data_IF_292279124650
#
_entry.id   IF_292279124650
#
_cell.length_a   1.000
_cell.length_b   1.000
_cell.length_c   1.000
_cell.angle_alpha   90.00
_cell.angle_beta   90.00
_cell.angle_gamma   90.00
#
_symmetry.space_group_name_H-M   'P 1'
#
loop_
_entity.id
_entity.type
_entity.pdbx_description
1 polymer ?
#
# COMPACT_ATOMS: atom_id res chain seq x y z
N UNK A 1 14.41 44.82 8.17
CA UNK A 1 13.85 44.27 7.40
C UNK A 1 14.83 43.00 7.91
N UNK A 2 14.52 42.00 8.61
CA UNK A 2 15.03 40.46 8.28
C UNK A 2 14.87 40.17 7.34
N UNK A 3 15.47 38.97 7.31
CA UNK A 3 16.23 38.36 5.91
C UNK A 3 15.33 37.07 4.93
N UNK A 4 15.10 37.32 3.57
CA UNK A 4 14.68 35.68 3.11
C UNK A 4 15.30 34.75 3.34
N UNK A 5 15.35 33.80 4.59
CA UNK A 5 16.50 32.82 5.04
C UNK A 5 15.26 31.41 4.61
N UNK A 6 14.17 31.25 4.31
CA UNK A 6 13.37 30.06 3.09
C UNK A 6 14.31 29.75 2.15
N UNK A 7 15.98 29.50 2.86
CA UNK A 7 16.47 28.42 1.35
C UNK A 7 15.05 27.52 0.59
N UNK A 8 14.96 28.04 -0.87
CA UNK A 8 14.13 27.69 -1.88
C UNK A 8 14.13 25.97 -1.39
N UNK A 9 13.50 25.19 -0.98
CA UNK A 9 13.10 24.27 -0.29
C UNK A 9 13.43 23.21 -2.46
N UNK A 10 14.41 22.82 -2.46
CA UNK A 10 14.47 22.38 -3.92
C UNK A 10 14.03 21.37 -4.41
N UNK A 11 13.19 20.91 -3.49
CA UNK A 11 12.78 19.01 -3.86
C UNK A 11 11.11 19.35 -3.65
N UNK A 12 10.68 18.44 -4.16
CA UNK A 12 9.08 18.85 -4.42
C UNK A 12 8.75 17.00 -4.49
N UNK A 13 8.13 16.35 -3.65
CA UNK A 13 8.02 15.03 -3.55
C UNK A 13 6.22 15.00 -3.56
N UNK A 14 5.66 14.50 -4.23
CA UNK A 14 3.90 14.05 -4.26
C UNK A 14 4.02 13.20 -4.52
N UNK A 15 3.08 12.36 -3.13
CA UNK A 15 2.76 10.71 -2.86
C UNK A 15 1.46 11.08 -2.63
N UNK A 16 0.78 9.97 -3.91
CA UNK A 16 -0.52 10.18 -4.26
C UNK A 16 -1.51 9.03 -3.77
N UNK A 17 -2.03 8.59 -2.86
CA UNK A 17 -3.14 7.54 -2.63
C UNK A 17 -3.86 7.48 -3.55
N UNK A 18 -4.21 5.82 -3.22
CA UNK A 18 -5.53 5.69 -4.11
C UNK A 18 -6.81 6.07 -3.59
N UNK A 19 -6.91 5.44 -1.81
CA UNK A 19 -7.83 5.55 -1.12
C UNK A 19 -8.00 6.06 0.06
N UNK A 20 -9.14 6.85 0.85
CA UNK A 20 -8.88 7.30 1.86
C UNK A 20 -8.28 6.26 3.11
N UNK A 21 -8.67 4.80 2.84
CA UNK A 21 -8.05 3.68 3.35
C UNK A 21 -7.04 3.15 3.76
N UNK A 22 -5.91 3.26 1.97
CA UNK A 22 -4.75 3.52 2.39
C UNK A 22 -4.02 4.33 2.89
N UNK A 23 -4.17 5.59 2.24
CA UNK A 23 -3.85 6.81 3.79
C UNK A 23 -3.68 6.33 5.03
N UNK A 24 -4.76 6.25 5.27
CA UNK A 24 -5.24 5.85 6.91
C UNK A 24 -4.41 4.62 7.29
N UNK A 25 -3.74 3.62 6.64
CA UNK A 25 -3.46 2.42 6.76
C UNK A 25 -1.91 2.70 6.92
N UNK A 26 -1.49 3.19 6.14
CA UNK A 26 -0.09 3.95 5.94
C UNK A 26 -0.14 4.45 7.17
N UNK A 27 -0.94 5.62 7.43
CA UNK A 27 -0.36 6.65 8.55
C UNK A 27 -0.59 5.39 9.54
N UNK A 28 -1.21 4.73 9.85
CA UNK A 28 -1.01 3.80 11.56
C UNK A 28 0.05 3.23 11.25
N UNK A 29 0.62 2.81 10.53
CA UNK A 29 1.88 2.05 10.62
C UNK A 29 2.86 2.74 10.26
N UNK A 30 2.89 3.67 9.23
CA UNK A 30 4.49 4.35 8.75
C UNK A 30 4.29 5.82 9.18
N UNK A 31 3.39 6.88 9.10
CA UNK A 31 3.23 8.04 8.98
C UNK A 31 2.77 8.40 10.80
N UNK A 32 2.37 7.61 12.02
CA UNK A 32 1.84 7.81 13.01
C UNK A 32 3.54 8.03 13.77
N UNK A 33 5.02 7.15 12.80
CA UNK A 33 6.02 7.41 13.89
C UNK A 33 6.65 8.94 13.76
N UNK A 34 6.03 9.69 12.57
CA UNK A 34 7.09 10.97 12.15
C UNK A 34 7.87 11.19 10.86
N UNK A 35 7.31 10.00 10.18
CA UNK A 35 8.05 10.16 9.01
C UNK A 35 7.19 8.91 7.57
N UNK A 36 7.88 8.83 6.30
CA UNK A 36 6.98 7.56 5.70
C UNK A 36 8.60 7.18 4.70
N UNK A 37 8.70 6.04 4.04
CA UNK A 37 9.19 5.76 3.05
C UNK A 37 8.84 5.99 1.86
N UNK A 38 9.48 6.03 0.78
CA UNK A 38 9.33 6.51 -0.73
C UNK A 38 9.85 5.44 -1.33
N UNK A 39 9.37 4.75 -1.91
CA UNK A 39 10.12 4.45 -3.33
C UNK A 39 10.40 5.28 -4.29
N UNK A 40 11.41 5.02 -4.67
CA UNK A 40 11.70 6.14 -5.93
C UNK A 40 13.36 5.94 -6.29
N UNK A 41 13.70 6.35 -7.50
CA UNK A 41 14.93 6.19 -7.87
C UNK A 41 15.47 7.41 -8.08
N UNK A 42 15.11 8.46 -7.29
CA UNK A 42 15.21 10.12 -7.36
C UNK A 42 16.92 10.37 -6.20
N UNK A 43 17.41 10.65 -6.49
CA UNK A 43 19.05 10.98 -5.44
C UNK A 43 18.59 11.94 -4.70
N UNK A 44 17.80 12.43 -3.83
CA UNK A 44 17.63 13.38 -2.79
C UNK A 44 18.49 13.16 -1.78
N UNK A 45 19.53 14.27 -1.59
CA UNK A 45 20.73 13.88 -0.95
C UNK A 45 19.72 13.89 0.78
N UNK A 46 20.44 13.08 1.60
CA UNK A 46 20.17 12.74 3.10
C UNK A 46 19.95 14.07 3.50
N UNK A 47 19.84 14.70 4.86
CA UNK A 47 19.81 15.74 5.74
C UNK A 47 19.07 17.46 4.66
N UNK A 48 18.54 16.66 3.68
CA UNK A 48 17.76 18.02 3.13
C UNK A 48 16.44 18.09 3.13
N UNK A 49 15.74 18.97 3.58
CA UNK A 49 14.74 19.45 3.09
C UNK A 49 13.63 19.70 1.91
N UNK A 50 12.71 18.84 1.88
CA UNK A 50 11.68 18.70 0.77
C UNK A 50 10.30 19.51 1.36
N UNK A 51 9.37 19.42 -0.15
CA UNK A 51 8.04 19.84 0.23
C UNK A 51 7.61 18.36 -0.07
N UNK A 52 6.91 18.25 1.04
CA UNK A 52 6.14 16.89 0.50
C UNK A 52 4.26 17.11 0.69
N UNK A 53 4.25 16.65 -0.64
CA UNK A 53 2.48 17.06 -0.92
C UNK A 53 1.72 14.96 -0.84
N UNK A 54 1.10 15.35 0.18
CA UNK A 54 0.20 13.77 0.35
C UNK A 54 -1.35 14.03 -0.71
N UNK A 55 -1.56 13.72 -1.62
CA UNK A 55 -2.34 13.28 -2.26
C UNK A 55 -3.81 12.70 -1.98
N UNK A 56 -4.53 12.96 -1.13
CA UNK A 56 -5.45 11.61 -0.45
C UNK A 56 -7.14 12.07 -0.65
N UNK A 57 -7.58 10.77 -1.69
CA UNK A 57 -8.68 11.25 -1.63
C UNK A 57 -9.62 11.11 -0.25
N UNK A 58 -10.85 12.29 -0.78
CA UNK A 58 -11.36 12.68 0.77
C UNK A 58 -10.75 14.27 1.57
N UNK A 59 -9.84 14.20 1.36
CA UNK A 59 -8.79 15.08 2.16
C UNK A 59 -8.35 16.19 1.37
N UNK A 60 -8.08 15.75 -0.12
CA UNK A 60 -7.35 16.73 -0.74
C UNK A 60 -5.97 16.67 -0.72
N UNK A 61 -4.82 17.61 -1.41
CA UNK A 61 -3.42 17.77 -0.72
C UNK A 61 -3.17 18.39 0.18
N UNK A 62 -2.39 17.46 1.03
CA UNK A 62 -2.06 17.78 2.42
C UNK A 62 -0.44 18.52 2.08
N UNK A 63 -0.25 19.23 2.61
CA UNK A 63 1.42 19.89 2.08
C UNK A 63 2.03 19.99 3.59
N UNK A 64 3.24 19.29 3.22
CA UNK A 64 4.23 19.11 4.57
C UNK A 64 5.36 19.24 4.34
N UNK A 65 6.25 19.80 5.51
CA UNK A 65 8.15 19.49 5.20
C UNK A 65 7.95 18.55 5.81
N UNK A 66 9.10 17.79 4.72
CA UNK A 66 9.72 16.46 5.45
C UNK A 66 11.63 16.80 5.18
N UNK A 67 12.07 15.97 6.11
CA UNK A 67 13.75 15.90 6.28
C UNK A 67 13.91 14.22 5.51
N UNK A 68 15.08 14.49 4.58
CA UNK A 68 15.26 12.95 3.60
C UNK A 68 16.27 12.79 5.33
N UNK A 69 15.67 11.52 5.82
CA UNK A 69 16.39 10.65 7.09
C UNK A 69 17.59 9.54 6.24
N UNK A 70 17.11 9.02 5.53
CA UNK A 70 18.01 7.93 4.98
C UNK A 70 17.53 7.40 4.04
N UNK A 71 18.28 6.91 2.86
CA UNK A 71 18.16 6.25 1.77
C UNK A 71 18.56 4.64 1.91
N UNK A 72 17.97 3.92 0.85
CA UNK A 72 18.19 3.21 0.43
C UNK A 72 18.42 2.90 -0.86
N UNK A 73 19.55 2.28 -1.37
CA UNK A 73 19.73 2.11 -2.82
C UNK A 73 19.45 0.71 -3.55
N UNK A 74 19.55 0.37 -4.78
CA UNK A 74 19.34 -0.89 -5.87
C UNK A 74 20.15 -2.53 -4.86
N UNK A 75 21.37 -1.71 -4.49
CA UNK A 75 22.31 -2.96 -3.90
C UNK A 75 21.78 -3.57 -2.43
N UNK A 76 20.54 -3.05 -1.95
CA UNK A 76 20.16 -3.58 -1.02
C UNK A 76 19.06 -4.83 -0.31
N UNK A 77 19.31 -5.30 0.41
CA UNK A 77 18.29 -6.69 0.37
C UNK A 77 17.33 -6.36 0.93
N UNK A 78 16.85 -5.24 1.35
CA UNK A 78 15.76 -4.79 2.62
C UNK A 78 14.48 -4.18 1.57
N UNK A 79 14.89 -3.87 0.55
CA UNK A 79 13.82 -3.82 -0.23
C UNK A 79 13.94 -2.81 -1.76
N UNK A 80 12.64 -2.31 -2.30
CA UNK A 80 13.41 -1.50 -3.92
C UNK A 80 14.12 0.20 -3.28
N UNK A 81 14.57 0.87 -4.01
CA UNK A 81 15.43 2.01 -4.02
C UNK A 81 14.23 2.67 -3.40
N UNK A 82 14.82 3.88 -2.87
CA UNK A 82 13.86 5.11 -1.96
C UNK A 82 14.37 5.69 -0.99
N UNK A 83 14.05 6.35 -0.50
CA UNK A 83 14.37 7.53 0.62
C UNK A 83 13.13 7.31 2.13
N UNK A 84 13.99 7.50 3.45
CA UNK A 84 13.28 7.39 4.23
C UNK A 84 13.06 9.45 4.88
N UNK A 85 11.59 10.05 4.88
CA UNK A 85 11.01 11.29 4.85
C UNK A 85 10.70 11.40 6.41
N UNK A 86 11.61 12.14 7.46
CA UNK A 86 10.98 12.59 8.33
C UNK A 86 10.29 14.13 8.42
N UNK A 87 8.98 13.77 8.81
CA UNK A 87 8.39 14.74 9.18
C UNK A 87 8.62 15.96 10.10
N UNK A 88 9.24 17.03 9.47
CA UNK A 88 9.59 18.26 10.74
C UNK A 88 8.14 19.32 11.33
N UNK A 89 7.32 19.15 10.76
CA UNK A 89 5.79 19.79 11.70
C UNK A 89 5.18 19.30 11.07
N UNK A 90 4.34 18.05 12.06
CA UNK A 90 3.05 17.39 11.63
C UNK A 90 1.67 18.25 11.75
N UNK A 91 1.91 19.42 10.80
CA UNK A 91 0.70 20.53 10.99
C UNK A 91 -0.84 20.04 11.85
N UNK A 92 -1.38 20.84 12.04
CA UNK A 92 -2.79 20.87 12.32
C UNK A 92 -3.55 20.54 11.24
N UNK A 93 -2.93 20.64 9.98
CA UNK A 93 -3.85 20.10 8.60
C UNK A 93 -3.76 18.66 8.59
N UNK A 94 -2.65 17.96 8.94
CA UNK A 94 -3.08 16.55 8.84
C UNK A 94 -3.79 15.69 9.89
N UNK A 95 -3.87 16.20 10.92
CA UNK A 95 -4.61 16.12 12.12
C UNK A 95 -5.83 16.45 11.78
N UNK A 96 -6.31 17.50 11.42
CA UNK A 96 -7.49 17.51 10.70
C UNK A 96 -8.11 16.67 9.59
N UNK A 97 -6.93 16.60 8.96
CA UNK A 97 -7.15 15.65 7.16
C UNK A 97 -7.31 14.40 7.82
N UNK A 98 -6.90 13.63 8.58
CA UNK A 98 -7.16 12.28 9.41
C UNK A 98 -8.33 12.18 10.51
N UNK A 99 -8.88 13.61 10.39
CA UNK A 99 -10.15 13.10 11.61
C UNK A 99 -11.53 13.28 10.60
N UNK A 100 -11.02 13.84 9.91
CA UNK A 100 -12.36 13.86 8.72
C UNK A 100 -12.64 12.65 8.09
N UNK A 101 -11.39 12.41 7.37
CA UNK A 101 -11.17 10.84 7.08
C UNK A 101 -11.81 9.18 7.76
N UNK A 102 -11.64 9.44 9.34
CA UNK A 102 -11.64 8.64 10.08
C UNK A 102 -13.47 8.68 10.36
N UNK A 103 -13.64 9.92 10.35
CA UNK A 103 -14.91 10.26 10.35
C UNK A 103 -16.54 9.49 9.58
N UNK A 104 -15.77 9.17 8.05
CA UNK A 104 -16.37 8.53 6.82
C UNK A 104 -15.41 7.24 6.52
N UNK A 105 -14.79 6.64 7.26
CA UNK A 105 -14.24 5.16 7.00
C UNK A 105 -14.47 4.23 7.63
N UNK A 106 -15.34 3.36 6.51
CA UNK A 106 -16.10 1.99 6.62
C UNK A 106 -15.55 0.77 6.46
N UNK A 107 -14.18 0.97 6.85
CA UNK A 107 -13.13 -0.27 7.02
C UNK A 107 -12.52 -0.68 5.72
N UNK A 108 -11.43 -1.09 5.73
CA UNK A 108 -11.14 -1.83 4.08
C UNK A 108 -11.35 -2.60 3.50
N UNK A 109 -11.84 -2.62 2.28
CA UNK A 109 -12.49 -3.71 1.37
C UNK A 109 -11.23 -4.99 0.74
N UNK A 110 -11.62 -6.09 1.34
CA UNK A 110 -11.02 -6.60 0.92
C UNK A 110 -10.91 -8.04 0.15
N UNK A 111 -10.69 -8.28 -0.95
CA UNK A 111 -11.14 -9.60 -1.68
C UNK A 111 -10.20 -10.83 -1.59
N UNK A 112 -11.04 -11.81 -1.14
CA UNK A 112 -10.33 -13.35 -0.84
C UNK A 112 -10.58 -13.98 -2.15
N UNK A 113 -9.56 -14.19 -2.99
CA UNK A 113 -9.89 -15.32 -3.60
C UNK A 113 -8.99 -16.47 -3.09
N UNK A 114 -10.06 -18.27 -2.81
CA UNK A 114 -9.11 -19.22 -2.53
C UNK A 114 -10.15 -20.37 -2.74
N UNK A 115 -10.07 -21.38 -3.17
CA UNK A 115 -10.79 -22.35 -3.39
C UNK A 115 -11.38 -22.82 -2.62
N UNK A 116 -10.51 -23.69 -1.92
CA UNK A 116 -10.69 -24.30 -0.23
C UNK A 116 -11.81 -23.57 0.75
N UNK A 117 -13.08 -23.69 1.11
CA UNK A 117 -13.63 -23.21 1.79
C UNK A 117 -12.99 -22.91 3.59
N UNK A 118 -12.18 -23.85 4.02
CA UNK A 118 -11.69 -23.81 5.44
C UNK A 118 -10.58 -22.92 5.06
N UNK A 119 -9.97 -23.15 4.34
CA UNK A 119 -8.36 -21.95 3.68
C UNK A 119 -9.45 -21.04 3.88
N UNK A 120 -10.11 -20.29 2.87
CA UNK A 120 -10.55 -18.78 2.58
C UNK A 120 -10.85 -18.58 3.70
N UNK A 121 -11.96 -19.56 4.57
CA UNK A 121 -12.25 -18.63 6.18
C UNK A 121 -11.56 -18.53 7.26
N UNK A 122 -9.98 -18.94 7.07
CA UNK A 122 -8.90 -19.37 8.01
C UNK A 122 -7.78 -17.90 7.66
N UNK A 123 -7.87 -17.76 6.22
CA UNK A 123 -7.62 -16.66 6.10
C UNK A 123 -8.00 -15.09 6.22
N UNK A 124 -9.56 -15.38 5.85
CA UNK A 124 -10.43 -14.42 5.95
C UNK A 124 -10.29 -13.63 7.60
N UNK A 125 -10.27 -14.94 8.07
CA UNK A 125 -10.32 -14.82 10.04
C UNK A 125 -8.85 -14.07 10.34
N UNK A 126 -7.85 -15.22 9.73
CA UNK A 126 -6.28 -14.04 9.91
C UNK A 126 -6.44 -12.35 9.50
N UNK A 127 -7.06 -12.58 8.30
CA UNK A 127 -6.83 -10.61 7.98
C UNK A 127 -7.64 -10.07 8.35
N UNK A 128 -8.95 -10.45 9.71
CA UNK A 128 -9.68 -9.77 10.41
C UNK A 128 -9.14 -9.40 11.49
N UNK A 129 -8.19 -10.29 11.94
CA UNK A 129 -7.43 -10.26 13.27
C UNK A 129 -6.04 -9.17 13.00
N UNK A 130 -5.68 -8.98 11.92
CA UNK A 130 -4.77 -7.92 11.55
C UNK A 130 -5.27 -6.83 11.48
N UNK A 131 -6.23 -6.65 10.66
CA UNK A 131 -7.13 -5.11 9.96
C UNK A 131 -8.19 -5.43 10.44
N UNK A 132 -9.29 -5.35 11.94
CA UNK A 132 -9.88 -5.51 12.69
C UNK A 132 -11.26 -5.07 11.42
N UNK A 133 -10.78 -3.57 10.80
CA UNK A 133 -12.13 -2.89 9.96
C UNK A 133 -12.36 -3.04 8.28
N UNK A 134 -11.40 -4.25 8.12
CA UNK A 134 -11.42 -4.95 7.10
C UNK A 134 -12.94 -5.80 7.00
N UNK A 135 -13.44 -5.39 5.74
CA UNK A 135 -14.99 -6.00 5.04
C UNK A 135 -14.05 -6.79 3.96
N UNK A 136 -14.46 -7.61 4.19
CA UNK A 136 -13.85 -9.65 3.24
C UNK A 136 -14.88 -9.97 2.74
N UNK A 137 -14.78 -9.67 1.63
CA UNK A 137 -15.56 -10.46 0.21
C UNK A 137 -14.79 -11.76 -0.17
N UNK A 138 -15.63 -12.68 -0.37
CA UNK A 138 -14.98 -14.08 -0.41
C UNK A 138 -15.11 -14.81 -1.57
N UNK A 139 -14.06 -14.80 -2.78
CA UNK A 139 -14.93 -15.65 -3.82
C UNK A 139 -13.78 -16.72 -3.38
N UNK A 140 -14.93 -17.86 -4.09
CA UNK A 140 -14.26 -19.57 -4.09
C UNK A 140 -13.41 -19.74 -5.29
N UNK A 141 -13.52 -18.90 -6.48
CA UNK A 141 -13.42 -18.72 -7.78
C UNK A 141 -12.60 -17.44 -8.26
N UNK A 142 -12.67 -17.98 -9.72
CA UNK A 142 -11.91 -16.18 -10.27
C UNK A 142 -12.81 -16.38 -10.84
N UNK A 143 -14.28 -16.15 -11.64
CA UNK A 143 -15.38 -16.22 -11.94
C UNK A 143 -16.37 -15.06 -11.07
N UNK A 144 -16.55 -15.21 -9.37
CA UNK A 144 -16.98 -14.97 -8.63
C UNK A 144 -15.91 -13.84 -8.39
N UNK A 145 -14.66 -14.12 -8.29
CA UNK A 145 -13.60 -12.73 -7.62
C UNK A 145 -13.39 -11.98 -8.88
N UNK A 146 -13.65 -12.30 -10.51
CA UNK A 146 -13.72 -11.37 -11.56
C UNK A 146 -15.35 -10.26 -11.42
N UNK A 147 -16.15 -10.63 -10.71
CA UNK A 147 -17.58 -9.94 -10.54
C UNK A 147 -17.09 -8.81 -9.67
N UNK A 148 -16.42 -9.15 -8.09
CA UNK A 148 -16.41 -8.70 -6.57
C UNK A 148 -15.07 -7.51 -6.94
N UNK A 149 -14.41 -8.20 -8.13
CA UNK A 149 -13.07 -7.41 -8.35
C UNK A 149 -13.57 -5.43 -9.00
N UNK A 150 -13.67 -4.86 -8.16
CA UNK A 150 -14.10 -3.26 -8.66
C UNK A 150 -13.13 -2.66 -7.79
N UNK A 151 -13.16 -1.22 -8.53
CA UNK A 151 -12.35 0.07 -7.97
C UNK A 151 -12.33 0.13 -6.78
N UNK A 152 -13.42 -0.23 -5.81
CA UNK A 152 -13.38 -0.05 -4.49
C UNK A 152 -12.73 -0.97 -3.57
N UNK A 153 -12.17 -2.07 -3.91
CA UNK A 153 -11.19 -3.14 -3.60
C UNK A 153 -10.65 -2.55 -2.79
N UNK A 154 -9.92 -2.47 -2.13
CA UNK A 154 -8.49 -2.00 -1.69
C UNK A 154 -7.37 -2.69 -1.71
N UNK A 155 -7.69 -3.92 -1.39
CA UNK A 155 -6.86 -5.34 -1.80
C UNK A 155 -7.66 -6.39 -2.28
N UNK A 156 -6.94 -7.22 -2.94
CA UNK A 156 -7.13 -8.71 -3.63
C UNK A 156 -5.72 -9.48 -2.80
N UNK A 157 -6.27 -10.30 -2.01
CA UNK A 157 -5.56 -11.74 -1.90
C UNK A 157 -6.37 -12.73 -2.18
N UNK A 158 -4.98 -13.83 -3.06
CA UNK A 158 -5.50 -14.41 -4.25
C UNK A 158 -4.25 -16.08 -3.81
N UNK A 159 -5.17 -16.92 -3.43
CA UNK A 159 -4.43 -18.17 -3.37
C UNK A 159 -4.16 -18.57 -4.99
N UNK A 160 -2.48 -18.33 -5.46
CA UNK A 160 -2.71 -19.16 -6.47
C UNK A 160 -2.43 -20.05 -6.61
N UNK A 161 -2.35 -21.14 -5.72
CA UNK A 161 -2.43 -23.06 -5.84
C UNK A 161 -3.42 -23.82 -6.05
N UNK A 162 -4.54 -23.04 -6.11
CA UNK A 162 -6.14 -23.85 -6.10
C UNK A 162 -6.29 -23.52 -7.89
N UNK A 163 -6.44 -22.62 -8.39
CA UNK A 163 -6.74 -22.54 -9.96
C UNK A 163 -5.69 -21.62 -10.32
N UNK A 164 -4.19 -21.83 -10.47
CA UNK A 164 -3.15 -20.59 -11.04
C UNK A 164 -3.81 -19.74 -12.32
N UNK A 165 -4.53 -20.49 -13.28
CA UNK A 165 -4.93 -20.04 -14.49
C UNK A 165 -6.15 -18.95 -13.73
N UNK A 166 -7.05 -18.83 -13.23
CA UNK A 166 -7.86 -17.66 -12.88
C UNK A 166 -7.06 -16.51 -11.50
N UNK A 167 -6.54 -17.90 -10.94
CA UNK A 167 -5.29 -16.63 -10.22
C UNK A 167 -4.85 -15.68 -10.49
N UNK A 168 -3.45 -16.05 -11.73
CA UNK A 168 -3.25 -15.35 -12.91
C UNK A 168 -3.98 -13.96 -13.17
N UNK A 169 -5.58 -14.60 -13.90
CA UNK A 169 -6.21 -13.67 -14.28
C UNK A 169 -6.53 -12.70 -13.54
N UNK A 170 -6.96 -12.96 -12.23
CA UNK A 170 -6.98 -12.10 -11.15
C UNK A 170 -6.11 -10.98 -10.99
N UNK A 171 -4.99 -11.48 -10.59
CA UNK A 171 -4.20 -10.44 -10.38
C UNK A 171 -3.76 -9.43 -11.55
N UNK A 172 -4.04 -9.95 -12.94
CA UNK A 172 -4.16 -8.99 -14.38
C UNK A 172 -4.99 -8.10 -14.31
N UNK A 173 -6.19 -8.84 -13.99
CA UNK A 173 -7.37 -7.78 -13.94
C UNK A 173 -7.05 -6.58 -12.97
N UNK A 174 -6.97 -6.71 -11.85
CA UNK A 174 -6.67 -5.95 -10.53
C UNK A 174 -5.63 -4.83 -11.25
N UNK A 175 -4.65 -5.04 -12.27
CA UNK A 175 -3.73 -3.85 -12.78
C UNK A 175 -4.57 -3.54 -14.06
N UNK A 176 -5.41 -3.94 -14.29
CA UNK A 176 -6.20 -3.02 -15.64
C UNK A 176 -7.52 -2.15 -15.21
N UNK A 177 -8.10 -2.33 -14.05
CA UNK A 177 -8.94 -1.32 -13.20
C UNK A 177 -8.25 0.44 -13.55
N UNK A 178 -8.86 0.96 -13.84
CA UNK A 178 -9.20 2.50 -13.74
C UNK A 178 -8.28 3.40 -12.55
N UNK A 179 -8.44 2.40 -11.33
CA UNK A 179 -7.58 2.65 -10.01
C UNK A 179 -6.74 1.43 -9.95
N UNK A 180 -5.83 0.88 -10.15
CA UNK A 180 -5.13 -0.41 -9.94
C UNK A 180 -5.37 -0.76 -8.56
N UNK A 181 -5.70 -2.14 -8.26
CA UNK A 181 -6.00 -2.77 -6.98
C UNK A 181 -4.54 -3.08 -6.27
N UNK A 182 -3.64 -3.22 -5.50
CA UNK A 182 -3.19 -4.03 -5.50
C UNK A 182 -3.39 -5.19 -4.38
N UNK A 183 -2.02 -6.31 -5.21
CA UNK A 183 -2.36 -7.84 -4.68
C UNK A 183 -1.39 -8.81 -3.98
N UNK A 184 -1.90 -9.39 -3.09
CA UNK A 184 -1.17 -10.11 -2.49
C UNK A 184 -0.96 -11.91 -2.87
N UNK A 185 -0.42 -12.24 -3.54
CA UNK A 185 -0.29 -13.70 -4.17
C UNK A 185 0.27 -14.54 -3.46
N UNK A 186 -0.81 -15.67 -2.55
CA UNK A 186 -0.28 -16.52 -1.94
C UNK A 186 -0.21 -18.09 -2.33
N UNK A 187 0.94 -18.39 -2.35
CA UNK A 187 1.42 -19.67 -2.87
C UNK A 187 2.87 -20.50 -2.47
N UNK A 188 2.61 -22.10 -2.51
CA UNK A 188 3.75 -22.65 -2.19
C UNK A 188 4.77 -22.82 -3.01
N UNK A 189 4.77 -22.93 -4.45
CA UNK A 189 5.43 -22.70 -5.40
C UNK A 189 6.24 -22.15 -5.71
N UNK A 190 7.94 -22.26 -5.67
CA UNK A 190 8.39 -21.16 -6.79
C UNK A 190 8.14 -20.56 -7.93
N UNK A 191 8.14 -21.95 -8.61
CA UNK A 191 7.25 -21.66 -10.12
C UNK A 191 6.37 -20.58 -10.00
N UNK A 192 4.83 -20.93 -9.48
CA UNK A 192 4.04 -20.14 -9.44
C UNK A 192 4.17 -18.61 -8.54
N UNK A 193 5.65 -18.62 -7.58
CA UNK A 193 5.30 -17.23 -7.44
C UNK A 193 6.52 -16.39 -8.65
N UNK A 194 7.29 -16.74 -9.40
CA UNK A 194 7.45 -16.06 -10.55
C UNK A 194 6.67 -16.06 -11.39
N UNK A 195 5.47 -16.60 -11.46
CA UNK A 195 4.11 -16.22 -12.57
C UNK A 195 3.44 -15.34 -11.89
N UNK A 196 3.42 -15.39 -10.76
CA UNK A 196 2.48 -14.33 -9.83
C UNK A 196 3.14 -12.86 -10.02
N UNK A 197 4.31 -12.98 -10.02
CA UNK A 197 4.74 -11.90 -9.87
C UNK A 197 4.77 -10.68 -11.27
N UNK A 198 4.98 -11.83 -12.69
CA UNK A 198 4.54 -11.46 -13.76
C UNK A 198 3.52 -11.18 -14.11
N UNK A 199 2.13 -11.67 -13.57
CA UNK A 199 1.49 -10.85 -13.33
C UNK A 199 1.06 -10.04 -13.35
N UNK A 200 1.97 -9.30 -12.10
CA UNK A 200 2.14 -8.11 -11.67
C UNK A 200 1.35 -8.23 -10.14
N UNK A 201 1.88 -9.36 -8.98
CA UNK A 201 1.60 -9.45 -8.13
C UNK A 201 2.05 -8.42 -7.39
N UNK A 202 1.79 -7.48 -6.49
CA UNK A 202 2.72 -6.52 -5.84
C UNK A 202 3.38 -6.85 -4.93
N UNK A 203 2.41 -8.23 -3.60
CA UNK A 203 3.44 -8.39 -2.58
C UNK A 203 3.05 -10.44 -3.05
N UNK A 204 4.11 -11.12 -2.08
CA UNK A 204 3.75 -12.46 -2.43
C UNK A 204 3.78 -13.36 -0.67
N UNK A 205 3.41 -14.33 -0.20
CA UNK A 205 3.18 -15.08 0.77
C UNK A 205 3.12 -16.41 0.72
N UNK A 206 3.42 -16.83 1.66
CA UNK A 206 3.69 -18.58 1.60
C UNK A 206 2.30 -18.96 1.91
N UNK A 207 2.63 -20.48 1.25
CA UNK A 207 0.76 -21.00 1.42
C UNK A 207 1.15 -22.15 2.78
N UNK A 208 0.19 -21.94 3.84
CA UNK A 208 -0.44 -21.37 4.07
C UNK A 208 0.72 -20.05 4.69
N UNK A 209 0.14 -18.83 5.07
CA UNK A 209 1.15 -17.96 5.17
C UNK A 209 0.89 -17.67 6.88
N UNK A 210 2.04 -18.06 7.10
CA UNK A 210 2.72 -17.45 9.28
C UNK A 210 2.18 -15.59 9.45
N UNK A 211 1.26 -15.55 10.63
CA UNK A 211 0.65 -14.57 10.80
C UNK A 211 1.51 -13.69 11.03
N UNK A 212 2.70 -13.29 11.28
CA UNK A 212 3.49 -12.12 11.00
C UNK A 212 4.08 -11.70 9.08
N UNK A 213 4.18 -12.76 8.68
CA UNK A 213 4.53 -12.82 7.37
C UNK A 213 3.25 -12.28 6.61
N UNK A 214 1.64 -12.81 6.88
CA UNK A 214 0.66 -11.98 6.56
C UNK A 214 -0.14 -10.78 6.81
N UNK A 215 0.85 -10.27 8.26
CA UNK A 215 0.69 -8.77 8.24
C UNK A 215 1.90 -7.73 7.46
N UNK A 216 3.01 -8.49 7.57
CA UNK A 216 3.74 -7.46 6.97
C UNK A 216 3.22 -7.28 5.27
N UNK A 217 2.84 -8.21 4.77
CA UNK A 217 2.83 -8.02 3.13
C UNK A 217 1.27 -7.61 3.32
N UNK A 218 0.33 -7.58 4.03
CA UNK A 218 -0.92 -7.05 3.97
C UNK A 218 -0.43 -5.51 4.39
N UNK A 219 -0.17 -5.00 4.96
CA UNK A 219 0.61 -3.75 5.51
C UNK A 219 0.94 -3.17 4.10
N UNK A 220 2.32 -3.52 3.59
CA UNK A 220 2.87 -3.09 2.60
C UNK A 220 2.48 -2.98 1.33
N UNK A 221 1.55 -4.06 1.02
CA UNK A 221 0.59 -3.77 -0.25
C UNK A 221 -0.46 -2.46 -0.24
N UNK A 222 -1.49 -2.56 0.91
CA UNK A 222 -2.37 -1.58 1.59
C UNK A 222 -1.66 0.10 1.23
N UNK A 223 -0.51 0.11 2.18
CA UNK A 223 0.23 1.53 2.05
C UNK A 223 0.87 1.76 0.90
N UNK A 224 0.44 1.04 -0.31
CA UNK A 224 1.83 1.57 -1.37
C UNK A 224 0.96 2.55 -1.78
N UNK A 225 1.99 3.94 -1.95
CA UNK A 225 1.12 4.70 -2.76
C UNK A 225 0.92 4.40 -4.66
N UNK A 226 0.10 5.33 -4.98
CA UNK A 226 -0.69 5.14 -6.63
C UNK A 226 0.18 5.75 -7.17
N UNK A 227 1.06 6.86 -6.65
CA UNK A 227 2.02 7.35 -7.57
C UNK A 227 2.57 8.51 -7.07
N UNK A 228 4.33 7.92 -6.76
CA UNK A 228 5.32 9.08 -6.54
C UNK A 228 5.46 9.74 -8.00
N UNK A 229 6.26 11.05 -7.34
CA UNK A 229 6.50 12.34 -8.02
C UNK A 229 7.79 12.65 -7.92
N UNK A 230 9.21 13.23 -8.15
CA UNK A 230 10.09 13.76 -7.33
C UNK A 230 9.98 14.89 -8.87
N UNK A 231 10.38 16.00 -8.23
CA UNK A 231 10.89 17.87 -8.48
C UNK A 231 11.90 18.37 -8.33
#
# INVERSE_FOLDING_TARGET
MPDREYDRIPYTVQVEFRTASSFLVAYSVNLSRGGMFVESDAEIPIGVLLALELVVPGAGTLQLIGLVAWRRGYESADGPPGFGIEFQDVAPQLGSAIDKLVSTFHGVQILVLSGDRQDRTTLARSIKSIISTAEIMQAADAAVAATLLTSEIDLAVVDVDFDPEGALQTLRAAKLLASKVPTVAITASSKLRELARAAGADELASNPPPFAELQIVLVRALSKPASVRTS
#
